data_IF_135919454616
#
_entry.id   IF_135919454616
#
_cell.length_a   1.000
_cell.length_b   1.000
_cell.length_c   1.000
_cell.angle_alpha   90.00
_cell.angle_beta   90.00
_cell.angle_gamma   90.00
#
_symmetry.space_group_name_H-M   'P 1'
#
loop_
_entity.id
_entity.type
_entity.pdbx_description
1 polymer ?
#
# COMPACT_ATOMS: atom_id res chain seq x y z
N UNK A 1 -32.36 -1.54 -62.51
CA UNK A 1 -31.25 -1.05 -62.17
C UNK A 1 -31.94 -1.01 -60.46
N UNK A 2 -32.08 -2.24 -59.72
CA UNK A 2 -32.29 -2.32 -58.30
C UNK A 2 -31.35 -2.70 -57.26
N UNK A 3 -30.21 -3.44 -57.42
CA UNK A 3 -29.38 -4.34 -56.78
C UNK A 3 -27.82 -2.87 -56.81
N UNK A 4 -27.69 -2.19 -57.58
CA UNK A 4 -26.78 -1.00 -57.39
C UNK A 4 -26.73 -0.51 -55.95
N UNK A 5 -27.77 0.47 -55.70
CA UNK A 5 -27.90 0.55 -54.38
C UNK A 5 -27.27 0.07 -53.06
N UNK A 6 -27.82 -1.81 -52.72
CA UNK A 6 -27.48 -2.26 -51.90
C UNK A 6 -26.23 -2.69 -51.80
N UNK A 7 -25.44 -2.56 -52.87
CA UNK A 7 -23.66 -2.98 -52.66
C UNK A 7 -22.83 -1.50 -52.01
N UNK A 8 -23.70 -0.47 -52.23
CA UNK A 8 -23.27 0.79 -51.90
C UNK A 8 -23.59 0.76 -49.88
N UNK A 9 -24.93 0.37 -49.78
CA UNK A 9 -24.79 0.73 -48.52
C UNK A 9 -24.11 -0.52 -47.37
N UNK A 10 -23.75 -1.56 -48.10
CA UNK A 10 -23.10 -2.61 -47.34
C UNK A 10 -21.55 -1.55 -47.53
N UNK A 11 -21.02 -1.37 -48.48
CA UNK A 11 -19.32 -0.62 -48.41
C UNK A 11 -19.74 0.68 -47.58
N UNK A 12 -20.70 1.63 -47.48
CA UNK A 12 -21.10 2.25 -46.48
C UNK A 12 -21.13 1.82 -44.99
N UNK A 13 -21.56 0.84 -44.75
CA UNK A 13 -21.59 0.13 -43.40
C UNK A 13 -20.11 -0.49 -42.67
N UNK A 14 -19.77 -0.95 -43.75
CA UNK A 14 -17.93 -1.59 -43.46
C UNK A 14 -17.24 -0.34 -42.98
N UNK A 15 -17.44 0.87 -43.44
CA UNK A 15 -16.35 1.94 -42.87
C UNK A 15 -16.74 2.16 -41.22
N UNK A 16 -17.94 1.91 -40.85
CA UNK A 16 -18.28 2.59 -39.43
C UNK A 16 -17.90 1.36 -38.72
N UNK A 17 -17.09 0.09 -38.70
CA UNK A 17 -17.42 -0.35 -37.97
C UNK A 17 -15.11 -0.41 -36.95
N UNK A 18 -14.31 0.60 -37.82
CA UNK A 18 -13.38 0.80 -36.58
C UNK A 18 -14.11 1.90 -35.51
N UNK A 19 -14.22 1.34 -34.62
CA UNK A 19 -14.01 2.04 -32.97
C UNK A 19 -13.01 1.64 -32.32
N UNK A 20 -11.79 2.43 -33.18
CA UNK A 20 -10.56 2.14 -31.94
C UNK A 20 -11.06 3.28 -31.27
N UNK A 21 -11.45 2.56 -30.18
CA UNK A 21 -11.35 3.75 -29.03
C UNK A 21 -10.11 4.41 -29.42
N UNK A 22 -10.52 5.56 -28.60
CA UNK A 22 -9.37 6.95 -28.95
C UNK A 22 -8.67 6.38 -28.20
N UNK A 23 -7.40 6.61 -28.45
CA UNK A 23 -6.13 6.50 -27.26
C UNK A 23 -6.02 7.02 -26.05
N UNK A 24 -7.53 7.92 -25.84
CA UNK A 24 -7.92 8.19 -24.41
C UNK A 24 -8.43 7.18 -23.20
N UNK A 25 -8.16 5.96 -23.67
CA UNK A 25 -8.50 4.96 -22.79
C UNK A 25 -6.91 4.60 -22.06
N UNK A 26 -6.01 5.55 -22.00
CA UNK A 26 -4.97 5.96 -21.23
C UNK A 26 -5.83 6.48 -20.10
N UNK A 27 -5.48 5.25 -19.02
CA UNK A 27 -6.18 5.50 -17.42
C UNK A 27 -5.45 6.89 -17.24
N UNK A 28 -6.79 7.75 -16.51
CA UNK A 28 -6.61 9.19 -16.28
C UNK A 28 -5.11 9.23 -14.83
N UNK A 29 -3.66 9.10 -15.57
CA UNK A 29 -2.85 9.41 -13.90
C UNK A 29 -3.49 10.91 -14.09
N UNK A 30 -4.17 10.81 -12.61
CA UNK A 30 -4.56 11.98 -11.68
C UNK A 30 -3.06 12.95 -12.12
N UNK A 31 -3.69 14.10 -13.03
CA UNK A 31 -3.33 15.36 -12.93
C UNK A 31 -2.29 15.72 -11.49
N UNK A 32 -0.88 15.18 -11.61
CA UNK A 32 0.15 15.62 -10.37
C UNK A 32 0.49 17.22 -10.53
N UNK A 33 -0.49 17.95 -9.72
CA UNK A 33 0.32 19.04 -9.58
C UNK A 33 1.05 19.42 -8.45
N UNK A 34 2.76 19.83 -8.56
CA UNK A 34 3.41 19.94 -7.12
C UNK A 34 3.01 21.13 -6.31
N UNK A 35 2.38 21.11 -5.30
CA UNK A 35 2.16 21.96 -4.12
C UNK A 35 3.15 22.56 -3.53
N UNK A 36 3.58 23.58 -2.83
CA UNK A 36 4.34 23.98 -2.02
C UNK A 36 4.31 23.28 -0.91
N UNK A 37 5.36 22.67 -0.67
CA UNK A 37 5.41 21.76 0.76
C UNK A 37 4.86 23.21 2.17
N UNK A 38 4.15 22.43 3.04
CA UNK A 38 3.91 23.49 3.76
C UNK A 38 4.13 22.75 5.17
N UNK A 39 4.65 23.29 6.11
CA UNK A 39 4.89 22.65 7.73
C UNK A 39 3.56 22.40 8.04
N UNK A 40 3.28 21.03 8.37
CA UNK A 40 2.64 20.58 9.30
C UNK A 40 2.11 20.97 11.00
N UNK A 41 1.83 22.05 11.20
CA UNK A 41 1.91 22.35 12.96
C UNK A 41 0.39 23.13 13.07
N UNK A 42 0.76 23.75 14.36
CA UNK A 42 -0.43 23.53 15.18
C UNK A 42 -0.94 24.71 14.63
N UNK A 43 -0.27 25.83 13.92
CA UNK A 43 -1.07 27.61 13.42
C UNK A 43 -2.19 26.87 12.48
N UNK A 44 -1.94 26.01 11.58
CA UNK A 44 -2.83 25.25 10.97
C UNK A 44 -4.38 25.00 11.33
N UNK A 45 -5.12 25.31 11.00
CA UNK A 45 -6.66 25.01 11.46
C UNK A 45 -7.71 23.58 11.17
N UNK A 46 -7.61 23.31 12.43
CA UNK A 46 -8.44 22.09 11.95
C UNK A 46 -9.57 21.92 11.70
N UNK A 47 -9.86 20.42 10.64
CA UNK A 47 -10.93 21.25 9.74
C UNK A 47 -11.73 20.02 11.10
N UNK A 48 -13.03 20.30 11.59
CA UNK A 48 -14.44 20.32 12.32
C UNK A 48 -14.97 19.14 11.73
N UNK A 49 -15.01 18.80 10.23
CA UNK A 49 -15.89 17.60 10.35
C UNK A 49 -14.94 16.56 9.75
N UNK A 50 -13.73 16.70 9.64
CA UNK A 50 -12.73 15.79 9.69
C UNK A 50 -12.21 15.35 11.42
N UNK A 51 -12.15 15.95 12.34
CA UNK A 51 -12.29 15.97 13.57
C UNK A 51 -13.45 15.09 13.93
N UNK A 52 -14.54 15.09 14.00
CA UNK A 52 -15.61 14.52 13.99
C UNK A 52 -16.14 13.17 13.36
N UNK A 53 -15.61 13.23 11.98
CA UNK A 53 -15.04 12.00 11.53
C UNK A 53 -13.86 11.04 12.31
N UNK A 54 -12.98 11.34 12.91
CA UNK A 54 -11.93 10.53 13.22
C UNK A 54 -11.88 10.56 14.85
N UNK A 55 -13.20 11.03 15.12
CA UNK A 55 -13.57 10.92 16.94
C UNK A 55 -13.45 9.44 17.65
N UNK A 56 -14.78 9.01 17.00
CA UNK A 56 -15.28 7.88 17.75
C UNK A 56 -13.81 6.95 17.32
N UNK A 57 -12.74 6.29 16.03
CA UNK A 57 -11.56 5.80 16.02
C UNK A 57 -10.75 6.54 17.06
N UNK A 58 -10.24 7.48 17.20
CA UNK A 58 -9.74 8.00 18.29
C UNK A 58 -9.77 7.44 20.11
N UNK A 59 -10.87 7.31 20.56
CA UNK A 59 -11.37 7.16 21.44
C UNK A 59 -11.30 5.38 21.76
N UNK A 60 -11.20 4.85 20.43
CA UNK A 60 -11.26 3.14 20.37
C UNK A 60 -9.27 2.83 20.79
N UNK A 61 -8.51 3.65 19.51
CA UNK A 61 -7.06 3.38 19.65
C UNK A 61 -6.57 4.22 21.25
N UNK A 62 -7.09 5.50 21.97
CA UNK A 62 -6.91 5.92 23.16
C UNK A 62 -7.17 4.75 24.34
N UNK A 63 -8.18 3.52 24.03
CA UNK A 63 -8.32 2.63 25.34
C UNK A 63 -7.38 1.81 24.99
N UNK A 64 -6.83 1.35 23.68
CA UNK A 64 -5.92 0.20 23.54
C UNK A 64 -4.73 0.99 23.68
N UNK A 65 -3.87 1.76 23.59
CA UNK A 65 -2.48 2.38 23.52
C UNK A 65 -2.25 2.62 24.30
N UNK A 66 -3.09 3.27 25.15
CA UNK A 66 -2.72 3.43 26.78
C UNK A 66 -2.61 2.34 27.67
N UNK A 67 -3.02 1.26 27.18
CA UNK A 67 -3.36 -0.17 28.31
C UNK A 67 -1.10 -0.09 28.41
N UNK A 68 -1.00 -0.39 29.67
CA UNK A 68 0.34 -0.48 29.64
C UNK A 68 0.66 -2.11 29.61
N UNK A 69 1.02 -2.39 28.76
CA UNK A 69 2.32 -4.15 28.22
C UNK A 69 3.22 -4.36 29.08
N UNK A 70 4.30 -3.40 29.53
CA UNK A 70 5.17 -3.87 30.00
C UNK A 70 6.04 -2.29 31.25
N UNK A 71 6.77 -3.01 31.18
CA UNK A 71 7.88 -1.42 32.01
C UNK A 71 9.16 -2.14 31.77
N UNK A 72 10.70 -1.14 31.64
CA UNK A 72 11.88 -0.97 31.49
C UNK A 72 12.62 -0.50 32.66
N UNK A 73 13.74 -1.13 32.89
CA UNK A 73 14.33 0.13 33.97
C UNK A 73 15.32 1.15 32.74
N UNK A 74 15.18 1.07 32.05
CA UNK A 74 16.41 1.80 31.17
C UNK A 74 15.85 2.52 29.96
N UNK A 75 15.97 3.58 29.71
CA UNK A 75 15.75 4.22 28.50
C UNK A 75 15.82 3.90 27.06
N UNK A 76 14.86 4.06 26.30
CA UNK A 76 14.92 3.22 25.18
C UNK A 76 14.89 3.94 24.11
N UNK A 77 16.32 4.24 23.54
CA UNK A 77 16.63 5.48 22.74
C UNK A 77 16.24 4.83 20.89
N UNK A 78 15.94 5.71 20.06
CA UNK A 78 15.88 5.82 18.80
C UNK A 78 17.14 6.07 18.23
N UNK A 79 17.85 7.00 18.45
CA UNK A 79 18.74 7.36 17.77
C UNK A 79 20.17 7.15 17.87
N UNK A 80 21.29 7.24 17.33
CA UNK A 80 22.48 6.71 17.41
C UNK A 80 22.99 5.03 16.76
N UNK A 81 24.17 5.04 16.73
CA UNK A 81 24.48 3.71 16.18
C UNK A 81 24.27 2.49 17.07
N UNK A 82 23.77 1.06 16.92
CA UNK A 82 23.64 0.27 17.99
C UNK A 82 22.22 0.51 18.83
N UNK A 83 21.39 1.12 18.51
CA UNK A 83 20.62 1.56 19.75
C UNK A 83 19.75 0.47 20.33
N UNK A 84 19.29 0.71 21.45
CA UNK A 84 18.87 -0.06 22.32
C UNK A 84 17.62 -1.02 22.34
N UNK A 85 16.88 0.40 21.33
CA UNK A 85 15.69 0.40 20.79
C UNK A 85 15.20 -0.92 19.83
N UNK A 86 16.12 -0.46 18.78
CA UNK A 86 16.39 -1.14 17.75
C UNK A 86 17.35 -2.62 17.93
N UNK A 87 17.59 -2.71 18.90
CA UNK A 87 18.09 -4.12 19.34
C UNK A 87 17.27 -5.15 19.79
N UNK A 88 16.41 -4.15 20.75
CA UNK A 88 15.01 -4.96 21.44
C UNK A 88 13.84 -5.58 20.16
N UNK A 89 13.97 -4.49 19.34
CA UNK A 89 13.05 -4.41 18.24
C UNK A 89 13.65 -6.22 17.33
N UNK A 90 14.57 -5.92 17.47
CA UNK A 90 15.56 -6.94 16.40
C UNK A 90 15.33 -8.36 16.96
N UNK A 91 15.74 -7.94 17.89
CA UNK A 91 15.17 -9.41 19.52
C UNK A 91 13.78 -10.35 18.86
N UNK A 92 13.16 -9.10 19.06
CA UNK A 92 11.61 -9.25 18.91
C UNK A 92 11.03 -10.25 18.04
N UNK A 93 11.83 -9.25 16.57
CA UNK A 93 11.19 -9.88 15.66
C UNK A 93 11.96 -10.95 15.11
N UNK A 94 12.77 -11.56 15.76
CA UNK A 94 13.85 -12.50 15.46
C UNK A 94 13.10 -14.15 16.14
N UNK A 95 12.38 -13.73 17.77
CA UNK A 95 11.71 -14.44 18.58
C UNK A 95 10.60 -14.67 17.59
N UNK A 96 9.55 -13.95 16.94
CA UNK A 96 8.19 -13.92 16.32
C UNK A 96 8.80 -14.98 15.44
N UNK A 97 9.50 -14.85 14.53
CA UNK A 97 9.64 -15.39 13.15
C UNK A 97 10.33 -16.50 12.92
N UNK A 98 11.24 -16.93 14.33
CA UNK A 98 11.40 -18.46 15.04
C UNK A 98 10.52 -19.34 15.62
N UNK A 99 9.32 -18.69 16.24
CA UNK A 99 7.85 -19.29 16.57
C UNK A 99 7.26 -19.46 15.57
N UNK A 100 7.13 -19.05 14.53
CA UNK A 100 6.48 -18.82 13.18
C UNK A 100 7.09 -20.08 12.30
N UNK A 101 8.36 -20.10 12.36
CA UNK A 101 8.75 -21.33 11.21
C UNK A 101 8.96 -22.35 11.85
N UNK A 102 8.56 -22.28 12.92
CA UNK A 102 8.26 -24.19 13.50
C UNK A 102 7.15 -24.57 13.34
N UNK A 103 6.22 -23.54 12.84
CA UNK A 103 4.96 -24.47 12.58
C UNK A 103 4.73 -25.21 11.60
N UNK A 104 3.75 -26.07 11.54
CA UNK A 104 3.87 -26.95 10.40
C UNK A 104 3.11 -26.28 9.11
N UNK A 105 3.99 -26.18 8.41
CA UNK A 105 3.69 -26.03 6.91
C UNK A 105 2.32 -25.70 6.38
N UNK A 106 1.47 -27.32 6.67
CA UNK A 106 0.46 -27.49 6.24
C UNK A 106 -0.84 -26.32 5.96
N UNK A 107 -0.68 -25.43 7.21
CA UNK A 107 -1.70 -24.32 7.76
C UNK A 107 -1.38 -23.41 7.13
N UNK A 108 -0.20 -22.86 6.56
CA UNK A 108 -0.04 -21.27 5.84
C UNK A 108 0.52 -21.34 4.51
N UNK A 109 -0.28 -22.43 3.76
CA UNK A 109 0.37 -22.64 2.01
C UNK A 109 -0.85 -21.86 1.77
N UNK A 110 -1.59 -21.04 1.59
CA UNK A 110 -1.90 -19.72 0.92
C UNK A 110 -0.83 -18.71 0.91
N UNK A 111 0.02 -18.41 0.08
CA UNK A 111 0.88 -17.29 -0.06
C UNK A 111 2.01 -17.83 -0.44
N UNK A 112 3.24 -18.84 -0.49
CA UNK A 112 4.58 -19.19 -0.20
C UNK A 112 4.74 -19.59 -2.22
N UNK A 113 3.74 -19.37 -3.30
CA UNK A 113 4.25 -19.27 -4.70
C UNK A 113 4.65 -18.62 -5.12
N UNK A 114 5.15 -17.02 -4.28
CA UNK A 114 5.70 -15.45 -4.92
C UNK A 114 6.63 -15.44 -4.77
N UNK A 115 7.76 -16.19 -3.63
CA UNK A 115 9.40 -16.46 -3.50
C UNK A 115 10.14 -17.24 -3.49
N UNK A 116 10.21 -17.50 -4.38
CA UNK A 116 11.70 -18.58 -3.95
C UNK A 116 12.80 -17.21 -4.38
N UNK A 117 13.87 -17.05 -3.24
CA UNK A 117 14.63 -16.38 -3.18
C UNK A 117 15.78 -17.11 -3.75
N UNK A 118 16.64 -16.74 -4.95
CA UNK A 118 17.39 -17.17 -5.93
C UNK A 118 18.72 -17.01 -5.00
N UNK A 119 19.07 -18.46 -4.70
CA UNK A 119 20.47 -18.18 -3.82
C UNK A 119 21.82 -17.62 -4.63
N UNK A 120 21.79 -17.01 -5.51
CA UNK A 120 22.72 -16.20 -6.02
C UNK A 120 23.18 -15.09 -5.51
N UNK A 121 22.04 -14.24 -4.49
CA UNK A 121 21.88 -12.95 -4.05
C UNK A 121 22.68 -12.61 -2.62
N UNK A 122 23.09 -13.87 -1.94
CA UNK A 122 23.33 -14.27 -0.26
C UNK A 122 25.11 -14.21 -0.74
N UNK A 123 25.61 -13.96 -1.62
CA UNK A 123 27.15 -13.78 -1.56
C UNK A 123 27.75 -12.50 -2.17
N UNK A 124 26.99 -11.36 -1.63
CA UNK A 124 27.36 -10.29 -1.72
C UNK A 124 27.09 -9.20 -0.19
N UNK A 125 27.63 -9.96 0.64
CA UNK A 125 27.78 -9.27 1.47
C UNK A 125 28.24 -9.98 2.79
#
# INVERSE_FOLDING_TARGET
MKNKFLLLGIALAALSGCKTAPPASSMHLGKVEIRKNISINNELKNDEEFVKTIAPYKQKLDKEMGQKISHTHVDLTKQGNNSNLGNLLADYTFDGANEWAKKPAEKYRCGAHQYRRNPHDDRQR
#
